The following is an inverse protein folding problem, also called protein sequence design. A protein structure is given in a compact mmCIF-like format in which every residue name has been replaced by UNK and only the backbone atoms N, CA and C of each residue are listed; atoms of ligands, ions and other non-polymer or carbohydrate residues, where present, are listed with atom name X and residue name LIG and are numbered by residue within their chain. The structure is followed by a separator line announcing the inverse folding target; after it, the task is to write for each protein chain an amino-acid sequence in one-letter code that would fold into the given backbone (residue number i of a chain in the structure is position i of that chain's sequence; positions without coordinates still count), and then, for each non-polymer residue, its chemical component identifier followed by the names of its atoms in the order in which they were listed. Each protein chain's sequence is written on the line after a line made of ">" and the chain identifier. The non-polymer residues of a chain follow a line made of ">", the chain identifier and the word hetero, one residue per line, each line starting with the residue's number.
data_IF_648533354770
#
_entry.id   IF_648533354770
#
_cell.length_a   1.000
_cell.length_b   1.000
_cell.length_c   1.000
_cell.angle_alpha   90.00
_cell.angle_beta   90.00
_cell.angle_gamma   90.00
#
_symmetry.space_group_name_H-M   'P 1'
#
loop_
_entity.id
_entity.type
_entity.pdbx_description
1 polymer ?
#
# COMPACT_ATOMS: atom_id res chain seq x y z
N UNK A 1 14.36 10.06 -11.08
CA UNK A 1 13.32 10.30 -11.90
C UNK A 1 12.34 10.34 -10.89
N UNK A 2 10.99 11.32 -11.48
CA UNK A 2 9.99 11.43 -10.77
C UNK A 2 9.00 10.63 -12.00
N UNK A 3 7.83 10.55 -10.99
CA UNK A 3 6.36 10.16 -12.09
C UNK A 3 5.87 11.53 -12.79
N UNK A 4 5.66 11.44 -14.31
CA UNK A 4 5.09 12.02 -14.62
C UNK A 4 4.12 12.26 -15.22
N UNK A 5 2.95 13.03 -14.94
CA UNK A 5 1.00 12.34 -15.91
C UNK A 5 1.48 13.09 -17.11
N UNK A 6 0.93 12.32 -18.33
CA UNK A 6 0.68 12.74 -19.50
C UNK A 6 -0.31 12.37 -19.91
N UNK A 7 -1.42 13.20 -20.53
CA UNK A 7 -2.74 13.61 -20.83
C UNK A 7 -2.68 13.46 -22.13
N UNK A 8 -1.85 13.00 -23.06
CA UNK A 8 -2.09 12.59 -24.26
C UNK A 8 -2.94 11.81 -24.76
N UNK A 9 -3.71 10.64 -24.14
CA UNK A 9 -4.97 10.27 -24.58
C UNK A 9 -6.13 10.69 -24.42
N UNK A 10 -5.97 12.01 -23.82
CA UNK A 10 -7.14 12.40 -23.21
C UNK A 10 -8.07 13.30 -24.00
N UNK A 11 -7.39 13.48 -25.61
CA UNK A 11 -7.76 14.62 -26.68
C UNK A 11 -9.38 14.14 -26.88
N UNK A 12 -10.02 12.92 -26.82
CA UNK A 12 -11.45 12.22 -27.20
C UNK A 12 -12.56 12.92 -25.97
N UNK A 13 -12.20 13.29 -25.07
CA UNK A 13 -12.83 13.40 -23.79
C UNK A 13 -12.60 14.98 -23.27
N UNK A 14 -11.51 15.47 -23.25
CA UNK A 14 -11.33 16.59 -23.22
C UNK A 14 -10.56 17.50 -24.38
N UNK A 15 -11.22 18.43 -24.64
CA UNK A 15 -10.94 19.15 -26.41
C UNK A 15 -9.72 20.35 -25.83
N UNK A 16 -9.46 20.74 -24.80
CA UNK A 16 -8.75 22.30 -24.60
C UNK A 16 -7.92 21.64 -23.18
N UNK A 17 -6.93 22.48 -22.89
CA UNK A 17 -6.30 22.63 -21.52
C UNK A 17 -7.36 23.38 -20.78
N UNK A 18 -7.79 24.18 -21.18
CA UNK A 18 -8.87 25.25 -20.74
C UNK A 18 -10.04 24.86 -20.16
N UNK A 19 -10.52 23.60 -20.51
CA UNK A 19 -11.14 22.25 -19.50
C UNK A 19 -10.86 22.17 -18.44
N UNK A 20 -9.50 21.56 -18.37
CA UNK A 20 -9.09 21.41 -17.04
C UNK A 20 -8.68 22.67 -15.95
N UNK A 21 -8.12 24.22 -16.89
CA UNK A 21 -8.21 24.90 -15.98
C UNK A 21 -9.10 25.68 -15.20
N UNK A 22 -10.46 25.41 -15.79
CA UNK A 22 -11.97 25.64 -15.23
C UNK A 22 -12.25 25.01 -13.84
N UNK A 23 -11.50 23.96 -13.63
CA UNK A 23 -11.54 23.11 -12.62
C UNK A 23 -10.23 23.69 -11.47
N UNK A 24 -9.24 24.50 -11.55
CA UNK A 24 -8.05 24.80 -11.12
C UNK A 24 -8.30 25.71 -9.54
N UNK A 25 -9.68 26.67 -9.94
CA UNK A 25 -9.89 27.01 -8.59
C UNK A 25 -11.09 26.72 -7.83
N UNK A 26 -11.39 25.43 -8.56
CA UNK A 26 -12.24 24.02 -7.47
C UNK A 26 -10.99 23.66 -6.59
N UNK A 27 -10.07 23.19 -7.17
CA UNK A 27 -9.04 22.42 -6.77
C UNK A 27 -7.81 23.38 -5.45
N UNK A 28 -7.68 24.15 -6.21
CA UNK A 28 -7.08 25.02 -5.10
C UNK A 28 -8.30 25.47 -3.97
N UNK A 29 -8.88 25.47 -3.56
CA UNK A 29 -10.33 25.59 -2.89
C UNK A 29 -9.97 23.99 -1.97
N UNK A 30 -9.84 23.28 -2.95
CA UNK A 30 -10.19 21.59 -1.92
C UNK A 30 -9.07 21.67 -1.25
N UNK A 31 -7.58 22.19 -1.78
CA UNK A 31 -6.08 21.79 -1.41
C UNK A 31 -6.74 23.17 0.14
N UNK A 32 -6.73 23.93 -0.26
CA UNK A 32 -6.47 24.62 0.61
C UNK A 32 -7.78 24.48 2.25
N UNK A 33 -8.66 23.48 1.89
CA UNK A 33 -9.45 22.93 2.35
C UNK A 33 -8.40 22.04 3.04
N UNK A 34 -7.78 20.86 2.73
CA UNK A 34 -6.81 19.87 3.31
C UNK A 34 -5.85 20.50 3.96
N UNK A 35 -4.98 21.46 3.51
CA UNK A 35 -3.80 21.41 4.12
C UNK A 35 -4.88 22.76 5.76
N UNK A 36 -5.48 23.42 5.62
CA UNK A 36 -6.11 23.97 6.71
C UNK A 36 -7.17 23.06 7.63
N UNK A 37 -6.77 21.89 7.30
CA UNK A 37 -7.95 20.94 7.78
C UNK A 37 -9.45 21.48 8.32
N UNK A 38 -9.88 22.17 7.42
CA UNK A 38 -11.18 22.95 7.62
C UNK A 38 -12.26 22.12 7.30
N UNK A 39 -12.17 21.08 6.10
CA UNK A 39 -13.06 19.78 5.97
C UNK A 39 -13.41 18.72 6.65
N UNK A 40 -14.69 18.44 6.64
CA UNK A 40 -14.77 16.72 7.79
C UNK A 40 -13.99 16.04 7.38
N UNK A 41 -13.45 14.90 8.51
CA UNK A 41 -12.62 14.01 8.61
C UNK A 41 -11.10 14.89 8.77
N UNK A 42 -11.30 15.99 8.97
CA UNK A 42 -9.85 16.65 9.53
C UNK A 42 -9.14 16.21 11.01
N UNK A 43 -10.01 15.31 11.69
CA UNK A 43 -9.72 14.53 12.45
C UNK A 43 -8.26 13.06 12.08
N UNK A 44 -8.46 13.08 10.50
CA UNK A 44 -7.73 11.86 9.73
C UNK A 44 -6.67 12.33 9.04
N UNK A 45 -6.05 13.77 9.45
CA UNK A 45 -5.09 14.19 8.26
C UNK A 45 -3.52 14.16 9.02
N UNK A 46 -3.33 13.25 9.77
CA UNK A 46 -2.41 13.21 10.08
C UNK A 46 -0.70 12.25 8.85
N UNK A 47 -1.75 11.64 8.23
CA UNK A 47 -1.13 11.51 6.73
C UNK A 47 0.10 12.94 6.11
N UNK A 48 -0.63 13.66 6.36
CA UNK A 48 -0.34 15.06 5.42
C UNK A 48 1.25 15.42 5.48
N UNK A 49 1.36 15.70 6.95
CA UNK A 49 2.70 16.20 7.63
C UNK A 49 3.65 14.82 7.93
N UNK A 50 3.07 13.48 8.03
CA UNK A 50 4.06 12.39 8.19
C UNK A 50 5.47 12.29 7.88
N UNK A 51 5.68 12.51 6.46
CA UNK A 51 7.10 12.31 5.91
C UNK A 51 7.84 13.43 6.38
N UNK A 52 7.40 14.43 6.94
CA UNK A 52 8.19 15.45 8.24
C UNK A 52 8.38 15.14 9.15
N UNK A 53 7.21 14.78 9.65
CA UNK A 53 6.75 15.13 11.40
C UNK A 53 6.33 13.74 11.54
N UNK A 54 6.95 13.21 11.60
CA UNK A 54 7.49 11.66 12.21
C UNK A 54 7.91 11.18 13.28
N UNK A 55 7.94 10.59 14.14
CA UNK A 55 8.12 10.23 15.79
C UNK A 55 9.48 9.29 15.28
N UNK A 56 11.15 10.13 15.42
CA UNK A 56 12.39 9.66 15.41
C UNK A 56 12.81 8.65 16.05
N UNK A 57 12.20 8.28 17.46
CA UNK A 57 12.74 7.31 18.39
C UNK A 57 11.82 6.06 17.40
N UNK A 58 10.98 6.32 17.26
CA UNK A 58 9.74 5.16 16.69
C UNK A 58 10.50 4.45 15.84
N UNK A 59 10.66 5.35 14.51
CA UNK A 59 11.17 5.15 13.42
C UNK A 59 13.11 4.39 13.64
N UNK A 60 13.67 4.94 14.76
CA UNK A 60 14.61 4.29 14.64
C UNK A 60 14.79 2.68 15.50
N UNK A 61 13.46 2.77 16.29
CA UNK A 61 12.96 0.82 16.85
C UNK A 61 12.52 0.22 15.77
N UNK A 62 12.09 0.81 14.89
CA UNK A 62 11.75 0.21 13.34
C UNK A 62 12.69 -0.50 13.23
N UNK A 63 13.78 0.05 12.72
CA UNK A 63 15.23 0.01 12.26
C UNK A 63 15.62 -1.18 13.24
N UNK A 64 15.91 -1.35 14.38
CA UNK A 64 16.20 -1.98 15.15
C UNK A 64 16.00 -3.59 14.98
N UNK A 65 14.01 -3.10 15.23
CA UNK A 65 13.38 -4.38 14.88
C UNK A 65 13.43 -5.62 13.73
N UNK A 66 13.84 -4.16 12.93
CA UNK A 66 14.02 -5.37 11.15
C UNK A 66 15.32 -5.81 11.35
N UNK A 67 16.48 -4.87 12.00
CA UNK A 67 17.85 -6.02 11.68
C UNK A 67 17.54 -7.25 12.82
N UNK A 68 16.50 -7.15 13.82
CA UNK A 68 16.62 -8.47 14.67
C UNK A 68 15.60 -9.69 13.71
N UNK A 69 14.68 -8.99 13.56
CA UNK A 69 14.13 -9.72 12.56
C UNK A 69 15.02 -10.58 11.77
N UNK A 70 15.58 -9.90 10.84
CA UNK A 70 16.85 -10.27 9.76
C UNK A 70 17.67 -11.31 10.60
N UNK A 71 17.99 -11.04 11.43
CA UNK A 71 19.32 -11.71 12.49
C UNK A 71 18.66 -12.87 12.95
N UNK A 72 17.53 -13.07 13.19
CA UNK A 72 16.82 -14.28 13.91
C UNK A 72 15.47 -14.99 12.99
N UNK A 73 15.15 -15.02 11.73
CA UNK A 73 14.74 -15.60 11.43
C UNK A 73 14.61 -15.47 9.83
N UNK A 74 14.16 -16.61 9.06
CA UNK A 74 14.30 -17.34 7.31
C UNK A 74 13.22 -16.58 6.84
N UNK A 75 12.28 -16.31 7.79
CA UNK A 75 10.76 -16.00 7.19
C UNK A 75 10.20 -14.96 8.50
N UNK A 76 9.37 -14.20 7.48
CA UNK A 76 8.55 -12.87 8.41
C UNK A 76 7.28 -13.19 7.84
N UNK A 77 6.15 -13.49 8.72
CA UNK A 77 5.09 -13.35 8.30
C UNK A 77 3.53 -12.08 9.17
N UNK A 78 3.75 -11.09 8.02
CA UNK A 78 2.77 -10.04 8.32
C UNK A 78 1.42 -10.53 8.12
N UNK A 79 0.80 -9.77 9.69
CA UNK A 79 -0.30 -10.99 9.51
C UNK A 79 -1.26 -9.24 9.22
N UNK A 80 -2.84 -9.30 8.70
CA UNK A 80 -2.73 -7.99 8.14
C UNK A 80 -3.96 -7.99 7.33
N UNK A 81 -5.08 -7.11 7.09
CA UNK A 81 -5.65 -6.99 5.89
C UNK A 81 -5.78 -5.52 5.72
N UNK A 82 -6.64 -5.14 4.37
CA UNK A 82 -6.54 -3.72 3.91
C UNK A 82 -5.28 -3.14 4.27
N UNK A 83 -5.04 -1.65 4.31
CA UNK A 83 -4.54 -0.74 4.82
C UNK A 83 -3.52 -1.75 5.40
N UNK A 84 -3.79 -2.62 6.11
CA UNK A 84 -2.52 -3.01 6.97
C UNK A 84 -1.45 -4.15 6.46
N UNK A 85 -1.76 -3.81 4.92
CA UNK A 85 -0.62 -4.72 4.06
C UNK A 85 -0.58 -4.53 2.68
N UNK A 86 -1.78 -4.01 2.43
CA UNK A 86 -1.38 -3.47 1.03
C UNK A 86 -0.29 -2.71 0.71
N UNK A 87 -0.03 -1.65 1.43
CA UNK A 87 0.84 -0.55 1.37
C UNK A 87 2.23 -1.32 1.25
N UNK A 88 1.96 -1.73 2.15
CA UNK A 88 3.55 -2.89 2.64
C UNK A 88 3.98 -3.55 1.27
N UNK A 89 2.75 -4.27 1.23
CA UNK A 89 3.52 -5.32 0.10
C UNK A 89 3.07 -4.64 -1.12
N UNK A 90 2.81 -3.60 -1.55
CA UNK A 90 2.87 -2.61 -2.75
C UNK A 90 4.22 -2.14 -2.69
N UNK A 91 4.48 -1.60 -1.61
CA UNK A 91 6.00 -1.03 -1.83
C UNK A 91 7.36 -2.41 -1.84
N UNK A 92 7.03 -3.34 -1.23
CA UNK A 92 8.20 -4.56 -1.41
C UNK A 92 7.97 -5.15 -2.98
N UNK A 93 7.00 -5.11 -3.31
CA UNK A 93 6.87 -6.10 -4.83
C UNK A 93 7.33 -5.03 -6.09
N UNK A 94 7.10 -3.57 -5.67
CA UNK A 94 7.42 -2.54 -6.58
C UNK A 94 9.34 -2.35 -6.76
N UNK A 95 9.30 -2.17 -5.25
CA UNK A 95 10.95 -2.17 -5.48
C UNK A 95 12.07 -3.33 -5.49
N UNK A 96 11.05 -4.65 -5.05
CA UNK A 96 11.97 -6.03 -5.33
C UNK A 96 11.87 -6.48 -6.27
N UNK A 97 10.43 -6.48 -6.76
CA UNK A 97 9.57 -7.42 -7.64
C UNK A 97 8.93 -8.59 -6.67
N UNK A 98 8.64 -9.03 -8.48
CA UNK A 98 7.59 -10.09 -8.17
C UNK A 98 7.88 -11.20 -7.45
N UNK A 99 9.31 -11.94 -7.74
CA UNK A 99 10.37 -13.15 -7.22
C UNK A 99 11.26 -12.09 -6.27
N UNK A 100 10.86 -11.78 -5.33
CA UNK A 100 11.87 -11.30 -4.20
C UNK A 100 12.00 -12.48 -3.12
N UNK A 101 11.20 -13.25 -2.86
CA UNK A 101 11.40 -14.09 -2.31
C UNK A 101 12.73 -15.02 -2.64
N UNK A 102 12.15 -15.23 -3.74
CA UNK A 102 13.55 -16.26 -4.61
C UNK A 102 14.95 -15.50 -4.50
N UNK A 103 14.36 -14.04 -4.78
CA UNK A 103 15.92 -13.58 -5.54
C UNK A 103 16.38 -12.26 -4.36
N UNK A 104 16.00 -12.57 -3.26
CA UNK A 104 16.45 -11.39 -2.13
C UNK A 104 17.88 -11.66 -1.76
N UNK A 105 18.73 -10.81 -0.60
CA UNK A 105 20.11 -10.76 -0.69
C UNK A 105 20.05 -11.83 0.47
N UNK A 106 21.33 -12.38 0.85
CA UNK A 106 21.49 -13.33 1.91
C UNK A 106 21.36 -12.38 2.81
N UNK A 107 20.34 -13.03 3.97
CA UNK A 107 20.07 -12.51 5.43
C UNK A 107 19.30 -11.48 5.49
N UNK A 108 18.29 -11.64 4.28
CA UNK A 108 17.01 -10.90 4.11
C UNK A 108 16.15 -11.58 4.72
N UNK A 109 14.85 -12.00 5.47
CA UNK A 109 13.71 -13.21 5.56
C UNK A 109 12.80 -12.69 4.34
N UNK A 110 12.36 -13.99 4.21
CA UNK A 110 11.24 -14.18 2.86
C UNK A 110 10.28 -13.34 3.64
N UNK A 111 9.02 -12.55 3.07
CA UNK A 111 8.14 -12.26 3.58
C UNK A 111 6.92 -12.50 2.82
N UNK A 112 6.03 -13.17 3.82
CA UNK A 112 4.41 -13.63 3.33
C UNK A 112 3.47 -12.55 3.89
N UNK A 113 2.39 -13.01 3.56
CA UNK A 113 1.35 -12.16 4.25
C UNK A 113 0.20 -13.46 4.40
N UNK A 114 -0.37 -13.01 5.78
CA UNK A 114 -1.46 -13.77 6.09
C UNK A 114 -2.67 -12.85 6.66
N UNK A 115 -3.95 -13.42 7.13
CA UNK A 115 -4.88 -12.59 7.84
C UNK A 115 -5.50 -11.75 6.59
N UNK A 116 -5.39 -12.04 5.46
CA UNK A 116 -5.83 -11.12 4.31
C UNK A 116 -7.02 -11.60 3.84
N UNK A 117 -7.44 -13.03 4.39
CA UNK A 117 -8.55 -14.28 4.08
C UNK A 117 -8.75 -14.51 5.04
N UNK A 118 -9.62 -15.53 4.91
CA UNK A 118 -10.40 -16.73 6.09
C UNK A 118 -10.31 -18.26 5.33
N UNK A 119 -9.17 -18.17 4.38
CA UNK A 119 -9.22 -19.47 3.92
C UNK A 119 -8.06 -20.55 4.86
N UNK A 120 -8.61 -21.49 5.01
CA UNK A 120 -7.92 -22.41 5.83
C UNK A 120 -7.26 -23.36 5.10
N UNK A 121 -7.06 -23.33 3.92
CA UNK A 121 -5.79 -24.38 2.69
C UNK A 121 -5.08 -23.28 2.88
N UNK A 122 -5.23 -21.77 2.21
CA UNK A 122 -3.95 -20.83 2.55
C UNK A 122 -3.23 -20.16 3.74
N UNK A 123 -4.09 -20.80 4.69
CA UNK A 123 -3.00 -20.98 5.92
C UNK A 123 -2.13 -21.74 6.29
N UNK A 124 -2.63 -22.72 5.81
CA UNK A 124 -2.52 -24.43 5.92
C UNK A 124 -0.81 -24.33 4.89
N UNK A 125 -1.17 -23.62 3.98
CA UNK A 125 0.54 -23.63 3.13
C UNK A 125 1.25 -22.89 3.32
N UNK A 126 0.94 -21.45 3.73
CA UNK A 126 2.28 -20.84 4.85
C UNK A 126 2.85 -21.40 6.15
N UNK A 127 1.65 -22.30 6.60
CA UNK A 127 2.21 -22.84 7.67
C UNK A 127 3.61 -24.38 7.04
N UNK A 128 2.47 -25.28 6.00
CA UNK A 128 3.54 -26.01 5.61
C UNK A 128 5.16 -25.22 4.93
N UNK A 129 4.53 -24.11 4.53
CA UNK A 129 5.74 -23.65 3.53
C UNK A 129 7.14 -22.68 4.58
N UNK A 130 6.71 -22.63 5.63
CA UNK A 130 7.51 -21.83 7.09
C UNK A 130 8.09 -23.26 7.05
N UNK A 131 7.84 -24.21 7.17
CA UNK A 131 8.34 -26.20 7.96
C UNK A 131 9.17 -26.03 9.14
N UNK A 132 10.48 -26.48 9.14
CA UNK A 132 11.67 -26.73 9.73
C UNK A 132 12.32 -24.89 9.91
N UNK A 133 12.04 -23.91 8.94
CA UNK A 133 12.72 -22.87 9.19
C UNK A 133 12.54 -21.77 10.48
N UNK A 134 13.05 -21.07 10.68
CA UNK A 134 13.33 -20.00 11.85
C UNK A 134 12.20 -18.82 11.04
N UNK A 135 11.25 -18.74 12.13
CA UNK A 135 10.16 -17.58 11.55
C UNK A 135 10.05 -16.64 12.66
N UNK A 136 9.48 -15.18 12.37
CA UNK A 136 8.89 -14.13 12.64
C UNK A 136 7.41 -13.59 12.68
N UNK A 137 6.59 -12.93 13.22
CA UNK A 137 5.66 -12.42 12.97
C UNK A 137 5.00 -11.07 13.34
N UNK A 138 4.74 -10.13 12.22
CA UNK A 138 4.66 -8.93 12.61
C UNK A 138 2.92 -8.74 11.95
N UNK A 139 2.00 -8.88 13.67
CA UNK A 139 0.85 -8.57 13.77
C UNK A 139 0.22 -6.99 13.18
N UNK A 140 -0.44 -6.98 12.29
CA UNK A 140 -0.39 -5.29 12.45
C UNK A 140 -2.60 -5.49 12.47
N UNK A 141 -2.76 -4.90 13.65
CA UNK A 141 -4.64 -4.28 13.97
C UNK A 141 -4.66 -3.60 14.88
N UNK A 142 -5.21 -2.19 14.39
CA UNK A 142 -5.34 -0.89 15.41
C UNK A 142 -6.18 -1.91 16.80
N UNK A 143 -7.23 -2.12 16.30
CA UNK A 143 -8.64 -2.38 17.35
C UNK A 143 -8.19 -4.05 18.11
N UNK A 144 -7.38 -4.90 16.99
CA UNK A 144 -7.00 -6.35 17.80
C UNK A 144 -8.61 -6.98 17.53
N UNK A 145 -9.72 -6.78 17.24
CA UNK A 145 -10.82 -7.15 16.85
C UNK A 145 -11.20 -8.03 15.25
N UNK A 146 -10.71 -6.96 14.35
CA UNK A 146 -10.20 -7.64 13.33
C UNK A 146 -10.50 -9.42 12.41
N UNK A 147 -11.73 -9.71 12.23
CA UNK A 147 -11.59 -11.59 12.20
C UNK A 147 -10.35 -12.15 11.35
N UNK A 148 -10.09 -11.61 10.04
CA UNK A 148 -9.29 -12.63 9.71
C UNK A 148 -8.13 -12.35 10.12
N UNK A 149 -7.39 -11.33 10.60
CA UNK A 149 -6.01 -11.39 11.12
C UNK A 149 -6.15 -12.01 12.63
N UNK A 150 -7.19 -11.88 13.64
CA UNK A 150 -7.04 -12.71 14.28
C UNK A 150 -7.00 -13.88 14.60
N UNK A 151 -7.93 -14.55 13.09
CA UNK A 151 -7.87 -16.19 13.40
C UNK A 151 -6.23 -16.33 12.69
N UNK A 152 -5.82 -15.35 11.98
CA UNK A 152 -4.28 -16.33 11.12
C UNK A 152 -3.28 -15.97 12.33
N UNK A 153 -3.38 -15.11 13.42
CA UNK A 153 -2.50 -14.61 14.69
C UNK A 153 -2.83 -15.63 15.20
N UNK A 154 -3.86 -16.15 15.93
CA UNK A 154 -3.96 -16.99 16.59
C UNK A 154 -3.31 -18.46 16.32
N UNK A 155 -3.80 -19.11 15.13
CA UNK A 155 -3.05 -20.26 14.97
C UNK A 155 -1.49 -20.26 14.62
N UNK A 156 -0.91 -19.03 13.98
CA UNK A 156 0.79 -18.73 14.27
C UNK A 156 1.54 -18.63 15.47
N UNK A 157 0.79 -18.06 16.15
CA UNK A 157 0.92 -17.72 17.18
C UNK A 157 0.97 -18.70 18.16
N UNK A 158 -0.10 -20.27 17.78
CA UNK A 158 0.32 -21.46 18.43
C UNK A 158 1.32 -22.09 18.15
N UNK A 159 1.58 -21.94 16.49
CA UNK A 159 2.66 -22.64 16.05
C UNK A 159 3.89 -21.77 16.85
N UNK A 160 4.14 -20.79 17.02
CA UNK A 160 5.52 -20.11 17.49
C UNK A 160 5.49 -20.30 18.16
N UNK A 161 4.78 -20.34 19.57
CA UNK A 161 4.71 -21.26 21.24
C UNK A 161 5.34 -22.51 21.13
N UNK A 162 4.50 -23.23 20.25
CA UNK A 162 5.23 -24.71 20.03
C UNK A 162 6.21 -24.92 19.86
N UNK A 163 7.17 -24.24 18.66
CA UNK A 163 8.43 -24.33 18.34
C UNK A 163 9.40 -23.65 19.02
N UNK A 164 9.07 -22.49 19.87
CA UNK A 164 9.88 -22.06 20.68
C UNK A 164 10.13 -21.50 22.26
N UNK A 165 9.17 -22.02 22.59
CA UNK A 165 8.21 -21.86 23.90
C UNK A 165 7.14 -20.08 24.11
N UNK A 166 7.37 -19.83 24.74
CA UNK A 166 6.75 -18.71 25.34
C UNK A 166 7.70 -17.47 25.10
N UNK A 167 8.86 -17.46 25.78
CA UNK A 167 9.83 -16.86 25.38
C UNK A 167 10.78 -16.32 24.49
N UNK A 168 10.62 -17.80 23.97
CA UNK A 168 11.33 -17.70 22.51
C UNK A 168 10.38 -16.42 21.57
N UNK A 169 8.82 -17.15 21.52
CA UNK A 169 7.95 -16.69 21.37
C UNK A 169 7.41 -14.99 21.36
N UNK A 170 7.68 -14.43 21.94
CA UNK A 170 8.18 -13.33 22.65
C UNK A 170 8.54 -12.44 21.84
N UNK A 171 10.05 -13.17 21.49
CA UNK A 171 11.38 -12.56 21.42
C UNK A 171 11.28 -12.62 19.45
N UNK A 172 9.77 -12.76 19.45
CA UNK A 172 9.94 -13.39 17.82
C UNK A 172 8.24 -12.46 16.87
N UNK A 173 7.96 -12.26 17.87
CA UNK A 173 6.43 -11.41 17.51
C UNK A 173 6.45 -10.29 17.72
N UNK A 174 6.44 -9.49 17.09
CA UNK A 174 5.95 -7.39 16.69
C UNK A 174 4.69 -7.06 16.72
N UNK A 175 4.11 -6.74 17.27
CA UNK A 175 2.48 -6.30 17.36
C UNK A 175 2.57 -4.56 16.83
N UNK A 176 2.38 -4.45 15.53
CA UNK A 176 1.54 -2.89 15.40
C UNK A 176 0.28 -2.69 15.63
N UNK A 177 -0.18 -1.75 16.51
CA UNK A 177 -1.47 -1.88 17.21
C UNK A 177 -1.27 -0.37 17.70
N UNK A 178 -2.49 -0.14 18.21
CA UNK A 178 -3.67 1.00 19.08
C UNK A 178 -2.00 1.68 20.37
N UNK A 179 -1.91 2.54 20.42
CA UNK A 179 -0.79 3.06 21.44
C UNK A 179 -1.56 2.31 23.08
N UNK A 180 -2.93 2.71 23.45
CA UNK A 180 -2.79 2.39 24.79
C UNK A 180 -4.50 1.49 24.92
N UNK A 181 -5.28 1.24 23.66
CA UNK A 181 -6.54 0.71 23.63
C UNK A 181 -6.60 -0.66 22.54
N UNK A 182 -7.31 -1.73 22.67
CA UNK A 182 -7.51 -2.34 21.87
C UNK A 182 -6.86 -3.98 22.44
N UNK A 183 -7.88 -5.12 21.41
CA UNK A 183 -7.82 -6.30 22.22
C UNK A 183 -5.85 -7.04 22.36
N UNK A 184 -5.64 -6.02 20.80
CA UNK A 184 -4.08 -6.55 20.38
C UNK A 184 -2.94 -5.94 21.18
N UNK A 185 -3.62 -4.51 21.53
CA UNK A 185 -2.65 -4.25 22.66
C UNK A 185 -2.30 -4.35 24.24
N UNK A 186 -3.64 -5.15 24.64
CA UNK A 186 -3.82 -5.62 25.54
C UNK A 186 -3.19 -6.55 25.67
N UNK A 187 -3.14 -7.53 24.73
CA UNK A 187 -2.30 -9.11 24.79
C UNK A 187 -1.48 -8.71 24.12
N UNK A 188 -0.62 -8.02 23.81
CA UNK A 188 0.53 -7.29 23.21
C UNK A 188 1.21 -6.95 24.67
N UNK A 189 0.78 -6.49 25.53
CA UNK A 189 1.72 -6.17 27.01
C UNK A 189 1.23 -7.22 28.02
N UNK A 190 0.16 -7.86 27.93
CA UNK A 190 0.28 -9.40 28.75
C UNK A 190 1.42 -10.07 28.39
N UNK A 191 1.64 -10.60 27.18
CA UNK A 191 2.52 -10.99 26.79
C UNK A 191 4.24 -10.65 26.62
N UNK A 192 4.30 -9.10 26.61
CA UNK A 192 5.50 -8.62 26.60
C UNK A 192 6.07 -8.58 25.50
N UNK A 193 5.11 -8.53 24.17
CA UNK A 193 5.30 -8.55 22.78
C UNK A 193 6.32 -7.08 22.50
N UNK A 194 6.99 -6.81 21.82
CA UNK A 194 7.51 -5.28 20.83
C UNK A 194 6.61 -5.06 20.22
N UNK A 195 5.86 -3.51 20.51
CA UNK A 195 4.61 -3.03 20.06
C UNK A 195 4.97 -1.66 19.10
N UNK A 196 4.39 -1.37 18.41
CA UNK A 196 4.74 -0.09 17.68
C UNK A 196 3.40 0.39 17.26
N UNK A 197 3.23 1.94 17.61
CA UNK A 197 1.94 2.38 17.45
C UNK A 197 1.11 2.74 15.79
N UNK A 198 0.05 2.62 15.87
CA UNK A 198 -0.92 3.09 14.76
C UNK A 198 -0.98 4.31 15.28
N UNK A 199 -1.15 5.22 14.70
CA UNK A 199 -1.51 6.90 14.36
C UNK A 199 -2.99 6.92 15.03
N UNK A 200 -3.40 7.36 15.84
CA UNK A 200 -5.19 7.51 15.85
C UNK A 200 -5.34 8.53 14.70
N UNK A 201 -4.99 9.40 14.33
CA UNK A 201 -5.68 10.51 13.19
C UNK A 201 -4.78 10.48 11.97
N UNK A 202 -4.60 8.78 11.90
CA UNK A 202 -3.84 8.43 10.69
C UNK A 202 -5.39 7.21 10.22
N UNK A 203 -5.65 7.27 9.35
CA UNK A 203 -6.43 5.70 8.50
C UNK A 203 -6.16 4.54 7.72
N UNK A 204 -6.30 3.53 8.45
CA UNK A 204 -5.54 2.07 7.75
C UNK A 204 -5.41 2.65 6.22
N UNK A 205 -5.92 2.94 5.63
CA UNK A 205 -5.50 2.99 4.02
C UNK A 205 -4.60 4.01 3.99
N UNK A 206 -4.10 4.87 4.32
CA UNK A 206 -2.88 6.07 4.43
C UNK A 206 -2.03 5.65 5.26
N UNK A 207 -1.83 4.36 5.99
CA UNK A 207 -0.99 4.07 7.21
C UNK A 207 0.91 3.70 6.69
N UNK A 208 0.91 3.49 5.52
CA UNK A 208 1.99 2.67 4.66
C UNK A 208 3.30 3.72 5.22
N UNK A 209 3.26 4.90 5.53
CA UNK A 209 4.50 5.55 5.95
C UNK A 209 4.74 5.44 7.62
N UNK A 210 3.86 4.79 8.45
CA UNK A 210 3.99 4.34 10.12
C UNK A 210 4.21 3.38 9.96
N UNK A 211 4.90 2.54 11.14
CA UNK A 211 4.91 1.44 11.13
C UNK A 211 4.51 0.03 10.48
N UNK A 212 2.85 0.44 10.46
CA UNK A 212 2.43 -0.04 9.66
C UNK A 212 2.61 -0.58 8.13
N UNK A 213 3.32 -0.29 7.90
CA UNK A 213 4.19 -0.01 6.13
C UNK A 213 5.84 -0.19 6.75
N UNK A 214 6.51 0.67 7.55
CA UNK A 214 7.87 0.66 7.64
C UNK A 214 8.59 -0.51 7.97
N UNK A 215 7.73 -1.22 8.97
CA UNK A 215 8.43 -2.39 9.58
C UNK A 215 8.84 -3.73 8.60
N UNK A 216 7.47 -3.48 8.08
CA UNK A 216 7.70 -4.81 6.83
C UNK A 216 8.43 -4.64 5.84
N UNK A 217 8.80 -3.24 5.26
CA UNK A 217 9.09 -2.82 4.72
C UNK A 217 10.97 -2.84 4.59
N UNK A 218 11.48 -2.23 5.67
CA UNK A 218 12.41 -2.27 6.34
C UNK A 218 12.97 -3.95 6.98
N UNK A 219 12.30 -5.19 7.20
CA UNK A 219 12.64 -6.08 7.30
C UNK A 219 13.30 -6.91 5.92
N UNK A 220 12.10 -6.65 4.87
CA UNK A 220 12.32 -7.08 3.51
C UNK A 220 13.34 -6.68 2.67
N UNK A 221 14.63 -5.41 3.54
CA UNK A 221 15.13 -4.70 3.43
C UNK A 221 15.47 -3.81 2.57
N UNK A 222 14.10 -3.50 2.48
CA UNK A 222 13.94 -1.63 1.55
C UNK A 222 14.94 -0.70 2.40
N UNK A 223 14.97 0.32 2.09
CA UNK A 223 15.84 2.11 2.59
C UNK A 223 14.67 2.50 2.92
N UNK A 224 14.04 2.40 4.11
CA UNK A 224 12.98 3.24 4.65
C UNK A 224 13.24 4.62 4.85
N UNK A 225 14.80 4.86 4.94
CA UNK A 225 15.22 6.45 4.86
C UNK A 225 14.92 6.97 3.80
N UNK A 226 14.99 6.21 2.69
CA UNK A 226 15.19 6.56 0.94
C UNK A 226 13.59 6.77 0.51
N UNK A 227 13.12 6.20 1.39
CA UNK A 227 10.84 6.05 1.22
C UNK A 227 10.68 6.84 2.10
N UNK A 228 11.16 7.42 3.02
CA UNK A 228 10.82 8.80 3.56
C UNK A 228 11.00 10.16 2.66
N UNK A 229 12.33 9.98 2.94
CA UNK A 229 13.18 11.12 2.21
C UNK A 229 11.90 11.62 1.03
N UNK A 230 11.79 10.55 -0.11
CA UNK A 230 11.25 10.59 -1.20
C UNK A 230 9.58 11.11 -1.33
N UNK A 231 8.75 10.76 0.13
CA UNK A 231 7.53 10.98 0.42
C UNK A 231 7.69 12.46 1.33
N UNK A 232 8.87 13.09 1.71
CA UNK A 232 9.12 14.61 2.15
C UNK A 232 9.31 15.27 0.44
N UNK A 233 9.61 14.73 -0.04
CA UNK A 233 10.14 15.67 -1.55
C UNK A 233 8.39 15.62 -2.49
N UNK A 234 8.02 14.38 -2.43
CA UNK A 234 6.81 14.46 -2.90
C UNK A 234 5.67 15.66 -2.01
N UNK A 235 5.75 15.93 -0.90
CA UNK A 235 5.02 16.61 0.26
C UNK A 235 5.37 17.88 0.07
N UNK A 236 6.39 18.21 -0.21
CA UNK A 236 6.99 19.88 -0.88
C UNK A 236 6.66 20.18 -2.18
N UNK A 237 6.81 19.39 -2.91
CA UNK A 237 6.27 19.58 -4.49
C UNK A 237 4.79 19.49 -4.84
N UNK A 238 4.29 18.87 -3.82
CA UNK A 238 2.71 18.75 -4.03
C UNK A 238 1.53 19.91 -3.07
N UNK A 239 2.31 20.54 -1.97
CA UNK A 239 1.71 21.04 -1.08
C UNK A 239 1.40 22.65 -0.90
N UNK A 240 1.85 22.60 -2.35
CA UNK A 240 1.88 24.24 -2.98
C UNK A 240 1.52 24.47 -4.14
N UNK A 241 0.63 25.37 -4.52
CA UNK A 241 -0.27 26.05 -6.09
C UNK A 241 -1.22 24.91 -6.41
N UNK A 242 -1.54 25.01 -7.05
CA UNK A 242 -2.58 24.26 -7.82
C UNK A 242 -2.58 23.92 -9.27
N UNK A 243 -0.97 23.78 -9.57
CA UNK A 243 -0.95 22.93 -11.23
C UNK A 243 -0.12 22.14 -11.05
N UNK A 244 0.24 21.33 -10.29
CA UNK A 244 1.13 20.15 -9.43
C UNK A 244 0.32 19.32 -10.63
N UNK A 245 0.97 17.97 -10.71
CA UNK A 245 0.14 16.83 -11.38
C UNK A 245 -0.64 15.76 -10.38
N UNK A 246 -0.62 15.87 -9.12
CA UNK A 246 -1.75 15.44 -8.38
C UNK A 246 -3.35 16.47 -8.54
N UNK A 247 -2.73 18.08 -8.73
CA UNK A 247 -4.44 18.60 -8.89
C UNK A 247 -4.66 18.57 -10.01
N UNK A 248 -3.80 18.43 -11.51
CA UNK A 248 -4.26 18.35 -12.68
C UNK A 248 -5.09 16.86 -13.09
N UNK A 249 -4.49 15.96 -11.77
CA UNK A 249 -4.90 14.56 -12.22
C UNK A 249 -6.89 14.56 -11.49
N UNK A 250 -6.66 15.15 -9.94
CA UNK A 250 -7.83 15.40 -9.69
C UNK A 250 -9.06 16.58 -10.25
N UNK A 251 -8.62 17.57 -10.87
CA UNK A 251 -9.18 18.17 -11.78
C UNK A 251 -9.56 17.08 -12.92
N UNK A 252 -8.84 16.35 -13.78
CA UNK A 252 -9.28 15.74 -14.80
C UNK A 252 -10.27 14.34 -14.34
N UNK A 253 -9.86 13.67 -13.15
CA UNK A 253 -11.05 12.91 -12.30
C UNK A 253 -12.56 13.60 -12.17
N UNK A 254 -12.55 15.08 -11.50
CA UNK A 254 -13.50 15.23 -11.43
C UNK A 254 -14.59 16.09 -12.78
N UNK A 255 -13.38 16.22 -13.67
CA UNK A 255 -13.95 16.73 -15.15
C UNK A 255 -14.65 15.41 -15.95
N UNK A 256 -13.96 14.39 -15.57
CA UNK A 256 -14.50 13.29 -16.76
C UNK A 256 -15.60 12.46 -15.61
N UNK A 257 -16.21 12.71 -14.65
CA UNK A 257 -16.90 12.22 -13.81
C UNK A 257 -18.30 13.72 -14.48
N UNK A 258 -18.02 14.34 -14.32
CA UNK A 258 -18.96 15.28 -14.57
C UNK A 258 -19.38 14.87 -15.90
N UNK A 259 -18.28 14.65 -17.09
CA UNK A 259 -19.02 14.10 -18.44
C UNK A 259 -19.39 12.89 -18.16
N UNK A 260 -19.84 12.33 -17.33
CA UNK A 260 -20.38 10.99 -17.02
C UNK A 260 -19.82 9.73 -17.13
N UNK A 261 -18.57 9.74 -17.20
CA UNK A 261 -17.48 8.48 -16.81
C UNK A 261 -17.35 8.39 -15.34
N UNK A 262 -17.95 7.19 -15.15
CA UNK A 262 -18.11 6.70 -13.54
C UNK A 262 -17.19 5.39 -13.23
N UNK A 263 -16.36 5.20 -13.85
CA UNK A 263 -15.38 4.37 -13.89
C UNK A 263 -13.91 4.52 -14.24
N UNK A 264 -13.02 4.02 -13.30
CA UNK A 264 -11.64 4.81 -13.21
C UNK A 264 -11.14 2.97 -13.54
N UNK A 265 -10.21 2.63 -14.53
CA UNK A 265 -8.85 1.99 -14.52
C UNK A 265 -7.85 2.14 -14.72
N UNK A 266 -7.01 1.64 -13.43
CA UNK A 266 -5.71 1.41 -13.53
C UNK A 266 -5.38 0.28 -14.30
N UNK A 267 -4.71 0.70 -15.31
CA UNK A 267 -3.52 -0.23 -16.19
C UNK A 267 -2.60 -0.62 -16.01
N UNK A 268 -1.79 -1.74 -15.20
CA UNK A 268 -0.42 -2.16 -15.25
C UNK A 268 0.25 -2.98 -16.33
N UNK A 269 0.86 -2.46 -16.77
CA UNK A 269 2.40 -3.70 -17.62
C UNK A 269 3.13 -3.33 -17.28
N UNK A 270 3.29 -3.07 -15.95
CA UNK A 270 5.30 -3.86 -15.07
C UNK A 270 4.60 -4.85 -13.78
N UNK A 271 4.51 -6.08 -13.86
CA UNK A 271 3.62 -6.45 -12.75
C UNK A 271 4.12 -6.26 -11.88
N UNK A 272 5.10 -5.67 -11.60
CA UNK A 272 5.70 -5.27 -9.70
C UNK A 272 4.93 -4.37 -9.34
N UNK A 273 3.61 -3.45 -10.34
CA UNK A 273 2.35 -2.59 -9.84
C UNK A 273 1.74 -2.94 -9.57
N UNK A 274 1.00 -4.41 -9.70
CA UNK A 274 -0.28 -5.73 -9.58
C UNK A 274 -0.65 -4.94 -7.43
N UNK A 275 0.00 -5.26 -6.74
CA UNK A 275 -0.06 -4.52 -5.50
C UNK A 275 -0.41 -2.71 -5.63
N UNK A 276 0.40 -2.20 -6.15
CA UNK A 276 -0.42 -1.06 -5.86
C UNK A 276 -1.62 -0.72 -6.47
N UNK A 277 -2.06 -1.71 -7.78
CA UNK A 277 -3.38 -1.65 -8.17
C UNK A 277 -4.30 -1.70 -7.09
N UNK A 278 -4.08 -2.44 -6.24
CA UNK A 278 -5.04 -2.72 -5.29
C UNK A 278 -4.66 -2.04 -4.02
N UNK A 279 -3.95 -1.80 -3.48
CA UNK A 279 -3.84 -0.30 -2.54
C UNK A 279 -4.82 0.89 -3.44
N UNK A 280 -4.58 1.20 -4.30
CA UNK A 280 -4.97 2.03 -4.91
C UNK A 280 -7.01 2.31 -5.52
N UNK A 281 -7.02 0.91 -5.02
CA UNK A 281 -8.21 1.23 -5.23
C UNK A 281 -9.24 0.91 -4.22
N UNK A 282 -8.56 0.49 -2.94
CA UNK A 282 -8.88 0.86 -1.62
C UNK A 282 -8.40 2.45 -0.70
N UNK A 283 -7.67 2.80 -1.70
CA UNK A 283 -7.35 4.31 -1.12
C UNK A 283 -8.43 5.22 -1.72
N UNK A 284 -9.06 4.88 -3.33
CA UNK A 284 -10.14 5.65 -3.66
C UNK A 284 -11.24 4.77 -3.38
N UNK A 285 -11.70 4.22 -3.17
CA UNK A 285 -12.50 3.73 -3.39
C UNK A 285 -13.53 3.86 -1.82
N UNK A 286 -12.54 3.28 -0.68
CA UNK A 286 -13.12 4.32 0.53
C UNK A 286 -13.03 5.57 1.30
N UNK A 287 -12.08 6.51 0.01
CA UNK A 287 -12.07 7.95 -0.21
C UNK A 287 -13.29 8.44 -0.43
N UNK A 288 -13.72 7.89 -1.47
CA UNK A 288 -14.52 8.60 -2.36
C UNK A 288 -16.00 8.13 -2.45
N UNK A 289 -16.07 7.15 -1.92
CA UNK A 289 -17.18 6.31 -2.12
C UNK A 289 -18.21 6.50 -1.38
N UNK A 290 -18.62 8.06 -0.66
CA UNK A 290 -19.56 8.51 0.29
C UNK A 290 -20.23 8.95 -0.39
N UNK A 291 -21.62 8.85 0.14
CA UNK A 291 -23.08 9.57 -0.44
C UNK A 291 -23.00 9.33 -1.82
N UNK A 292 -22.81 8.13 -2.38
CA UNK A 292 -23.07 7.92 -3.83
C UNK A 292 -22.56 8.46 -4.55
N UNK A 293 -21.50 9.01 -3.94
CA UNK A 293 -20.64 10.14 -5.16
C UNK A 293 -19.15 9.64 -5.33
N UNK A 294 -18.31 9.77 -6.24
CA UNK A 294 -17.21 9.57 -6.72
C UNK A 294 -17.05 8.47 -7.71
N UNK A 295 -15.89 8.16 -8.09
CA UNK A 295 -15.45 7.21 -9.38
C UNK A 295 -15.39 5.60 -8.45
N UNK A 296 -15.92 4.63 -9.50
CA UNK A 296 -15.86 3.37 -9.09
C UNK A 296 -14.39 2.89 -9.45
N UNK A 297 -13.07 2.84 -8.73
CA UNK A 297 -11.63 2.60 -8.84
C UNK A 297 -12.00 0.91 -9.40
N UNK A 298 -10.77 0.64 -10.15
CA UNK A 298 -10.83 -0.74 -10.77
C UNK A 298 -8.74 -0.75 -11.16
N UNK A 299 -8.44 -2.09 -10.95
CA UNK A 299 -7.12 -2.12 -12.04
C UNK A 299 -7.44 -3.34 -12.77
N UNK A 300 -6.18 -3.24 -13.79
CA UNK A 300 -6.29 -4.87 -14.64
C UNK A 300 -4.73 -4.40 -15.17
N UNK A 301 -3.93 -5.88 -15.43
CA UNK A 301 -2.96 -6.34 -15.69
C UNK A 301 -2.69 -6.78 -16.71
N UNK A 302 -2.36 -5.99 -17.51
CA UNK A 302 -2.29 -6.03 -18.98
C UNK A 302 -0.50 -7.07 -19.31
N UNK A 303 -0.50 -7.67 -20.07
CA UNK A 303 -1.32 -8.06 -21.46
C UNK A 303 -2.68 -9.41 -21.01
N UNK A 304 -2.58 -9.55 -19.64
CA UNK A 304 -3.09 -10.64 -19.07
C UNK A 304 -5.28 -10.36 -19.37
N UNK A 305 -4.97 -9.52 -18.90
CA UNK A 305 -6.43 -8.67 -18.75
C UNK A 305 -7.09 -8.13 -20.04
N UNK A 306 -6.28 -7.92 -21.18
CA UNK A 306 -5.99 -7.78 -22.17
C UNK A 306 -7.23 -8.30 -23.50
N UNK A 307 -6.51 -9.56 -23.35
CA UNK A 307 -7.24 -10.84 -24.14
C UNK A 307 -8.79 -10.95 -23.60
N UNK A 308 -9.47 -11.05 -22.48
CA UNK A 308 -10.83 -11.18 -22.54
C UNK A 308 -11.42 -9.67 -22.38
N UNK A 309 -10.73 -8.47 -22.13
CA UNK A 309 -10.72 -7.43 -22.13
C UNK A 309 -11.36 -6.59 -23.23
N UNK A 310 -10.77 -7.02 -24.54
CA UNK A 310 -10.44 -5.81 -26.15
C UNK A 310 -12.00 -6.41 -26.98
N UNK A 311 -13.24 -7.61 -26.45
CA UNK A 311 -14.11 -7.61 -26.84
C UNK A 311 -14.95 -6.32 -26.10
N UNK A 312 -14.71 -6.67 -24.98
CA UNK A 312 -15.92 -5.81 -23.75
C UNK A 312 -15.45 -4.39 -24.07
N UNK A 313 -14.08 -3.83 -24.10
CA UNK A 313 -13.83 -2.68 -24.34
C UNK A 313 -14.15 -2.05 -25.80
N UNK A 314 -14.09 -2.93 -26.80
CA UNK A 314 -14.49 -2.16 -28.36
C UNK A 314 -15.80 -2.13 -28.34
N UNK A 315 -16.74 -2.78 -27.24
CA UNK A 315 -18.28 -2.73 -27.88
C UNK A 315 -19.09 -1.94 -26.53
N UNK A 316 -18.34 -1.74 -25.10
CA UNK A 316 -18.74 -1.24 -24.73
C UNK A 316 -18.79 0.42 -24.74
N UNK A 317 -20.07 1.00 -24.48
CA UNK A 317 -20.09 2.42 -24.36
C UNK A 317 -18.68 3.17 -23.65
N UNK A 318 -18.28 4.16 -24.16
CA UNK A 318 -16.95 4.76 -23.78
C UNK A 318 -17.27 5.52 -22.73
N UNK A 319 -17.65 4.47 -21.47
CA UNK A 319 -17.59 5.01 -20.39
C UNK A 319 -16.66 5.39 -19.13
N UNK A 320 -15.37 4.26 -19.61
CA UNK A 320 -13.99 4.14 -18.96
C UNK A 320 -13.19 5.56 -19.19
N UNK A 321 -12.53 5.96 -18.10
CA UNK A 321 -11.25 6.71 -18.37
C UNK A 321 -10.08 5.49 -18.18
N UNK A 322 -9.32 5.52 -18.77
CA UNK A 322 -7.93 5.68 -18.65
C UNK A 322 -6.68 6.65 -18.49
N UNK A 323 -6.31 6.14 -17.39
CA UNK A 323 -4.93 6.17 -16.94
C UNK A 323 -3.56 5.65 -17.20
N UNK A 324 -3.09 5.95 -18.05
CA UNK A 324 -1.72 4.88 -18.47
C UNK A 324 -0.52 5.47 -17.20
N UNK A 325 -0.01 4.63 -16.46
CA UNK A 325 0.76 4.53 -15.72
C UNK A 325 2.34 4.66 -16.60
N UNK A 326 3.25 4.79 -17.51
CA UNK A 326 4.00 4.20 -18.03
C UNK A 326 5.00 4.65 -17.24
N UNK A 327 5.27 3.72 -16.68
CA UNK A 327 7.09 3.69 -16.28
C UNK A 327 8.07 3.22 -17.46
N UNK A 328 8.82 4.16 -17.67
CA UNK A 328 9.90 3.84 -18.48
C UNK A 328 10.60 3.49 -17.64
N UNK A 329 11.30 2.01 -17.24
CA UNK A 329 12.40 1.13 -16.63
C UNK A 329 13.15 0.78 -18.22
N UNK A 330 14.24 1.21 -18.38
CA UNK A 330 15.05 0.78 -19.50
C UNK A 330 15.51 -0.58 -18.97
N UNK A 331 14.96 -1.85 -19.07
CA UNK A 331 15.24 -3.31 -19.13
C UNK A 331 16.05 -3.28 -20.63
N UNK A 332 16.97 -3.91 -20.04
CA UNK A 332 18.02 -4.64 -21.17
C UNK A 332 17.03 -5.22 -22.33
N UNK A 333 16.97 -4.87 -23.23
CA UNK A 333 15.96 -5.51 -24.42
C UNK A 333 16.78 -7.13 -24.73
N UNK A 334 16.23 -7.89 -24.47
CA UNK A 334 16.71 -9.38 -24.55
C UNK A 334 16.23 -9.07 -26.38
N UNK A 335 17.18 -9.65 -27.42
CA UNK A 335 17.02 -10.31 -28.65
C UNK A 335 15.77 -11.46 -28.97
N UNK A 336 14.81 -10.97 -29.48
CA UNK A 336 14.19 -12.21 -30.17
C UNK A 336 15.04 -12.30 -31.48
N UNK A 337 15.37 -13.34 -31.48
CA UNK A 337 15.84 -14.23 -32.48
C UNK A 337 13.82 -14.36 -33.14
N UNK A 338 13.89 -13.82 -34.27
CA UNK A 338 13.15 -14.41 -35.32
C UNK A 338 13.08 -15.74 -35.94
N UNK A 339 12.89 -16.97 -35.56
CA UNK A 339 13.44 -17.93 -36.90
C UNK A 339 12.10 -18.10 -37.45
N UNK A 340 12.54 -18.15 -39.28
CA UNK A 340 11.34 -18.65 -39.68
C UNK A 340 10.51 -19.70 -39.90
#
# INVERSE_FOLDING_TARGET
>A
MGIKLKLTGLRRFVRTEAEIADYTAQVAAAQDTLVNGTGAGNDFLGWLNLPVDYDRDEFARIKQAAKKIQQTCDVLIVIGIGGSYLGARAAIEFVNGQFYNQTRPEGIPEVYFAGNNISSSYLNDIIKMIGDRDFCINIISKSGTTTEPAIAFRELKKLCESKYGKEGARERIFATTDKERGALKKLADDEGYETFVVPDNIGGRFSVLTPVGLLPMAAAGLDIDAVMAGAAAAREEYSQGSLHDCARYAALRNLLLFKGKSMEIMVNYEPSLVMLGEWLKQLFDESEGKDHKGLFVTSANFSTDFIPSVSSFRTARASCSRPCCGSRSRAPRLPIEHTE
#
